data_IF_407601517712
#
_entry.id   IF_407601517712
#
_cell.length_a   1.000
_cell.length_b   1.000
_cell.length_c   1.000
_cell.angle_alpha   90.00
_cell.angle_beta   90.00
_cell.angle_gamma   90.00
#
_symmetry.space_group_name_H-M   'P 1'
#
loop_
_entity.id
_entity.type
_entity.pdbx_description
1 polymer ?
#
# COMPACT_ATOMS: atom_id res chain seq x y z
N UNK A 1 13.73 13.02 -4.35
CA UNK A 1 12.51 11.90 -4.33
C UNK A 1 13.55 10.65 -4.60
N UNK A 2 13.63 10.05 -3.81
CA UNK A 2 14.01 8.22 -3.40
C UNK A 2 13.26 7.41 -3.91
N UNK A 3 13.44 7.26 -5.69
CA UNK A 3 12.37 5.87 -5.96
C UNK A 3 12.64 4.86 -6.54
N UNK A 4 11.96 3.63 -5.61
CA UNK A 4 12.86 2.52 -5.23
C UNK A 4 12.09 1.67 -6.73
N UNK A 5 12.38 0.56 -7.93
CA UNK A 5 11.28 -0.20 -8.85
C UNK A 5 11.83 -1.61 -8.34
N UNK A 6 11.19 -1.89 -7.57
CA UNK A 6 10.74 -3.33 -6.53
C UNK A 6 9.48 -3.67 -6.42
N UNK A 7 9.11 -5.48 -5.56
CA UNK A 7 8.14 -5.51 -5.52
C UNK A 7 9.11 -5.77 -3.96
N UNK A 8 7.98 -5.46 -2.64
CA UNK A 8 8.46 -5.92 -1.41
C UNK A 8 7.42 -7.03 -0.89
N UNK A 9 7.94 -7.76 0.01
CA UNK A 9 7.18 -8.74 0.53
C UNK A 9 8.09 -8.90 2.02
N UNK A 10 6.99 -8.91 2.87
CA UNK A 10 7.28 -8.97 4.53
C UNK A 10 6.66 -10.35 4.79
N UNK A 11 7.45 -11.47 4.61
CA UNK A 11 7.04 -12.79 4.87
C UNK A 11 6.23 -13.27 6.45
N UNK A 12 5.44 -13.77 6.85
CA UNK A 12 4.49 -13.69 8.31
C UNK A 12 6.08 -14.18 9.02
N UNK A 13 7.52 -15.02 8.61
CA UNK A 13 8.16 -14.83 9.66
C UNK A 13 8.97 -14.05 10.55
N UNK A 14 8.59 -12.51 9.49
CA UNK A 14 9.66 -11.41 9.84
C UNK A 14 8.87 -10.38 10.58
N UNK A 15 8.56 -11.02 11.74
CA UNK A 15 7.74 -9.70 12.80
C UNK A 15 8.46 -8.57 13.20
N UNK A 16 7.66 -7.66 13.88
CA UNK A 16 8.26 -6.69 14.45
C UNK A 16 9.19 -5.51 13.92
N UNK A 17 9.28 -5.86 12.37
CA UNK A 17 9.22 -4.92 11.52
C UNK A 17 9.17 -2.62 11.59
N UNK A 18 10.03 -2.68 11.95
CA UNK A 18 9.70 -0.77 11.29
C UNK A 18 10.04 -0.63 9.83
N UNK A 19 9.51 0.18 8.89
CA UNK A 19 9.89 0.30 8.11
C UNK A 19 9.78 2.22 7.50
N UNK A 20 10.59 2.71 7.55
CA UNK A 20 10.89 4.55 7.42
C UNK A 20 11.55 4.82 7.07
N UNK A 21 10.80 5.61 6.00
CA UNK A 21 11.12 6.73 4.76
C UNK A 21 11.97 8.09 5.00
N UNK A 22 11.96 9.03 4.08
CA UNK A 22 12.12 10.10 4.49
C UNK A 22 11.05 11.13 4.29
N UNK A 23 10.59 10.74 4.19
CA UNK A 23 9.09 11.26 3.47
C UNK A 23 7.73 11.16 2.29
N UNK A 24 7.08 10.42 2.41
CA UNK A 24 5.94 10.24 1.82
C UNK A 24 5.91 10.79 0.01
N UNK A 25 6.23 11.97 0.25
CA UNK A 25 6.68 12.85 -1.37
C UNK A 25 8.02 12.45 -2.04
N UNK A 26 9.08 11.96 -1.24
CA UNK A 26 10.57 12.01 -1.25
C UNK A 26 10.54 10.50 -1.36
N UNK A 27 10.53 9.40 0.04
CA UNK A 27 10.40 7.92 -0.26
C UNK A 27 9.28 7.18 -1.09
N UNK A 28 9.63 6.23 -2.23
CA UNK A 28 9.04 5.76 -3.12
C UNK A 28 9.05 4.20 -3.48
N UNK A 29 8.43 2.92 -3.17
CA UNK A 29 8.54 1.82 -3.56
C UNK A 29 7.29 1.29 -4.62
N UNK A 30 7.69 1.35 -6.02
CA UNK A 30 6.85 1.45 -7.30
C UNK A 30 7.27 0.27 -8.06
N UNK A 31 5.95 -0.20 -8.28
CA UNK A 31 6.10 -1.08 -9.31
C UNK A 31 5.58 -1.16 -10.39
N UNK A 32 4.82 -1.82 -11.29
CA UNK A 32 3.59 -1.61 -12.37
C UNK A 32 2.93 -3.17 -13.06
N UNK A 33 2.84 -4.13 -12.32
CA UNK A 33 2.77 -5.09 -12.75
C UNK A 33 0.94 -4.77 -11.98
N UNK A 34 -0.31 -5.70 -13.25
CA UNK A 34 -1.81 -6.00 -12.92
C UNK A 34 -1.90 -7.49 -13.33
N UNK A 35 -3.42 -7.73 -12.93
CA UNK A 35 -4.16 -8.85 -13.77
C UNK A 35 -4.25 -10.20 -12.00
N UNK A 36 -3.53 -9.38 -11.18
CA UNK A 36 -3.58 -10.60 -9.56
C UNK A 36 -3.93 -9.41 -8.46
N UNK A 37 -4.37 -10.10 -7.86
CA UNK A 37 -4.82 -8.34 -6.23
C UNK A 37 -3.63 -9.01 -5.35
N UNK A 38 -2.76 -10.70 -5.25
CA UNK A 38 -1.87 -11.23 -4.94
C UNK A 38 -0.26 -10.59 -5.57
N UNK A 39 -0.28 -11.15 -6.95
CA UNK A 39 0.80 -11.32 -7.26
C UNK A 39 1.23 -9.97 -7.76
N UNK A 40 0.60 -8.99 -8.24
CA UNK A 40 0.71 -8.06 -8.70
C UNK A 40 0.97 -6.36 -8.00
N UNK A 41 0.67 -7.16 -6.53
CA UNK A 41 0.84 -6.07 -5.24
C UNK A 41 2.27 -5.56 -5.26
N UNK A 42 2.46 -4.68 -5.14
CA UNK A 42 4.02 -3.67 -5.23
C UNK A 42 4.78 -3.71 -4.25
N UNK A 43 3.69 -3.96 -2.64
CA UNK A 43 3.77 -4.14 -1.39
C UNK A 43 2.94 -4.94 -0.68
N UNK A 44 3.48 -6.20 -0.20
CA UNK A 44 2.79 -7.55 0.67
C UNK A 44 3.10 -7.21 2.19
N UNK A 45 2.13 -7.15 2.87
CA UNK A 45 2.42 -7.10 4.00
C UNK A 45 1.83 -8.98 4.95
N UNK A 46 2.71 -9.66 4.89
CA UNK A 46 2.02 -10.82 5.83
C UNK A 46 2.68 -11.32 7.46
N UNK A 47 3.52 -10.26 7.95
CA UNK A 47 4.26 -10.53 9.17
C UNK A 47 3.40 -9.66 10.53
N UNK A 48 2.62 -9.90 11.32
CA UNK A 48 2.02 -9.36 12.56
C UNK A 48 3.21 -8.51 13.17
N UNK A 49 2.66 -7.12 14.10
CA UNK A 49 3.09 -6.26 14.57
C UNK A 49 4.42 -5.65 13.76
N UNK A 50 3.73 -5.04 12.57
CA UNK A 50 4.53 -4.20 11.43
C UNK A 50 4.34 -2.50 11.81
N UNK A 51 4.97 -1.59 11.46
CA UNK A 51 5.08 -0.06 11.37
C UNK A 51 5.36 0.37 10.02
N UNK A 52 4.98 1.00 9.39
CA UNK A 52 5.48 1.76 8.29
C UNK A 52 4.98 3.32 8.49
N UNK A 53 6.61 3.95 7.79
CA UNK A 53 6.49 5.48 8.21
C UNK A 53 7.02 6.29 7.13
N UNK A 54 6.25 7.30 6.76
CA UNK A 54 6.76 8.24 6.04
C UNK A 54 7.18 7.81 4.39
N UNK A 55 6.63 7.32 3.76
CA UNK A 55 6.93 6.35 2.79
C UNK A 55 5.54 5.96 1.90
N UNK A 56 5.30 6.06 0.58
CA UNK A 56 4.28 5.75 -0.39
C UNK A 56 4.84 4.44 -0.83
N UNK A 57 3.69 3.61 -1.18
CA UNK A 57 3.56 2.54 -2.15
C UNK A 57 2.82 2.59 -3.40
N UNK A 58 3.10 2.54 -4.52
CA UNK A 58 2.74 3.23 -5.89
C UNK A 58 2.98 1.59 -6.44
N UNK A 59 1.54 1.59 -7.48
CA UNK A 59 1.70 0.74 -8.59
C UNK A 59 1.06 1.41 -9.48
N UNK A 60 1.98 1.64 -10.95
CA UNK A 60 1.92 2.28 -11.94
C UNK A 60 0.86 1.62 -12.98
N UNK A 61 0.81 0.37 -13.10
CA UNK A 61 -0.24 -0.01 -13.96
C UNK A 61 -1.53 0.93 -14.50
N UNK A 62 -1.22 0.98 -15.74
CA UNK A 62 -2.19 2.01 -15.83
C UNK A 62 -1.84 3.67 -15.51
N UNK A 63 -1.65 3.97 -14.72
CA UNK A 63 -1.70 5.25 -14.60
C UNK A 63 -0.51 6.20 -16.13
N UNK A 64 -0.33 5.84 -16.43
CA UNK A 64 0.75 6.38 -18.02
C UNK A 64 -0.48 6.56 -19.03
N UNK A 65 -1.14 8.10 -19.40
CA UNK A 65 -1.33 8.59 -20.33
C UNK A 65 -1.09 7.43 -21.94
N UNK A 66 -2.07 6.75 -22.84
CA UNK A 66 -1.59 5.98 -23.71
C UNK A 66 -1.83 5.05 -23.54
N UNK A 67 -1.18 4.20 -22.32
CA UNK A 67 -1.71 2.92 -22.27
C UNK A 67 -3.00 2.33 -22.30
N UNK A 68 -3.09 1.31 -23.70
CA UNK A 68 -4.19 1.06 -23.58
C UNK A 68 -4.51 -0.62 -23.13
N UNK A 69 -3.64 -0.68 -22.18
CA UNK A 69 -4.23 -2.55 -21.02
C UNK A 69 -5.26 -1.98 -20.03
N UNK A 70 -6.13 -3.21 -20.37
CA UNK A 70 -7.25 -3.17 -19.85
C UNK A 70 -7.43 -2.69 -17.87
N UNK A 71 -7.74 -2.70 -17.32
CA UNK A 71 -7.92 -2.35 -16.40
C UNK A 71 -8.57 -3.41 -15.46
N UNK A 72 -7.55 -3.61 -14.51
CA UNK A 72 -7.58 -4.88 -13.57
C UNK A 72 -7.03 -4.52 -12.64
N UNK A 73 -7.06 -5.64 -11.25
CA UNK A 73 -5.91 -5.56 -10.37
C UNK A 73 -4.56 -5.10 -10.27
N UNK A 74 -4.34 -4.33 -9.78
CA UNK A 74 -3.00 -3.81 -9.71
C UNK A 74 -2.82 -3.24 -7.94
N UNK A 75 -2.99 -3.93 -7.19
CA UNK A 75 -2.54 -3.27 -5.87
C UNK A 75 -1.42 -2.68 -5.87
N UNK A 76 -1.23 -1.42 -4.93
CA UNK A 76 -0.46 -0.68 -4.26
C UNK A 76 0.69 -1.76 -3.02
N UNK A 77 -0.62 -1.96 -2.33
CA UNK A 77 -0.29 -2.57 -1.22
C UNK A 77 -1.22 -3.84 -0.97
N UNK A 78 -0.83 -4.97 -0.45
CA UNK A 78 -2.06 -5.70 -0.07
C UNK A 78 -1.70 -6.41 1.54
N UNK A 79 -2.19 -6.23 2.33
CA UNK A 79 -1.93 -6.33 4.38
C UNK A 79 -2.96 -7.24 4.57
N UNK A 80 -2.00 -8.30 4.89
CA UNK A 80 -3.07 -9.11 5.54
C UNK A 80 -2.28 -9.72 7.00
N UNK A 81 -1.99 -9.40 7.80
CA UNK A 81 -1.50 -9.12 9.15
C UNK A 81 -2.02 -8.39 10.15
N UNK A 82 -2.03 -9.04 11.44
CA UNK A 82 -2.43 -8.42 12.66
C UNK A 82 -1.36 -7.16 13.26
N UNK A 83 -2.30 -6.24 13.86
CA UNK A 83 -1.50 -4.86 14.56
C UNK A 83 -0.23 -4.46 13.58
N UNK A 84 -1.09 -4.33 12.62
CA UNK A 84 -0.32 -3.62 11.48
C UNK A 84 -0.56 -1.93 11.42
N UNK A 85 0.44 -1.08 11.49
CA UNK A 85 -0.35 0.44 11.43
C UNK A 85 0.96 0.99 10.59
N UNK A 86 0.29 2.19 9.87
CA UNK A 86 1.32 3.21 8.71
C UNK A 86 0.70 4.64 9.09
N UNK A 87 2.04 5.14 8.93
CA UNK A 87 1.83 6.67 9.44
C UNK A 87 2.29 7.60 8.77
N UNK A 88 1.69 8.57 7.89
CA UNK A 88 1.95 9.54 6.47
C UNK A 88 2.34 8.62 5.81
N UNK A 89 1.82 7.23 5.82
CA UNK A 89 1.98 6.59 3.97
C UNK A 89 1.42 7.26 3.22
N UNK A 90 1.81 6.59 1.84
CA UNK A 90 1.26 7.13 0.64
C UNK A 90 0.76 5.61 -0.22
N UNK A 91 -0.16 5.46 -0.64
CA UNK A 91 -1.22 3.98 -1.34
C UNK A 91 -1.56 4.78 -2.48
N UNK A 92 -1.26 4.58 -3.97
CA UNK A 92 -1.63 5.01 -5.32
C UNK A 92 -1.83 3.85 -5.88
N UNK A 93 -2.98 4.08 -6.68
CA UNK A 93 -3.01 2.92 -7.90
C UNK A 93 -3.97 3.10 -8.53
N UNK A 94 -4.94 2.19 -9.63
CA UNK A 94 -6.11 2.66 -10.33
C UNK A 94 -7.46 1.87 -9.32
N UNK A 95 -7.26 0.10 -10.00
CA UNK A 95 -8.23 -0.69 -9.50
C UNK A 95 -7.41 -1.62 -8.13
N UNK A 96 -7.80 -1.88 -6.80
CA UNK A 96 -7.35 -2.44 -5.83
C UNK A 96 -6.42 -1.90 -5.22
N UNK A 97 -6.75 -0.49 -5.13
CA UNK A 97 -4.70 0.35 -4.72
C UNK A 97 -4.73 -0.54 -3.16
N UNK A 98 -5.54 -0.41 -2.24
CA UNK A 98 -4.76 -0.89 -0.94
C UNK A 98 -5.85 -2.27 -0.53
N UNK A 99 -5.69 -3.42 -0.54
CA UNK A 99 -5.67 -4.29 -0.09
C UNK A 99 -5.87 -4.36 1.56
N UNK A 100 -6.65 -4.14 2.15
CA UNK A 100 -6.81 -4.16 3.35
C UNK A 100 -7.53 -5.73 3.88
N UNK A 101 -6.63 -6.40 3.63
CA UNK A 101 -7.56 -8.00 3.65
C UNK A 101 -7.78 -8.82 4.70
N UNK A 102 -7.04 -8.55 6.05
CA UNK A 102 -7.05 -9.21 7.27
C UNK A 102 -6.18 -9.25 8.21
N UNK A 103 -7.00 -8.48 9.19
CA UNK A 103 -6.45 -8.38 10.74
C UNK A 103 -6.44 -7.32 10.86
N UNK A 104 -5.89 -6.43 12.21
CA UNK A 104 -6.12 -5.18 12.97
C UNK A 104 -5.18 -4.17 12.20
N UNK A 105 -5.53 -2.97 11.76
CA UNK A 105 -5.02 -2.35 10.90
C UNK A 105 -4.91 -1.05 11.28
N UNK A 106 -4.53 0.32 11.61
CA UNK A 106 -4.62 1.64 11.91
C UNK A 106 -3.83 2.15 10.52
N UNK A 107 -4.30 3.35 10.10
CA UNK A 107 -3.79 4.59 9.37
C UNK A 107 -4.39 5.77 9.98
N UNK A 108 -2.93 6.41 10.34
CA UNK A 108 -2.90 7.99 10.41
C UNK A 108 -2.00 8.74 9.42
N UNK A 109 -3.23 9.42 9.03
CA UNK A 109 -2.29 11.16 8.40
C UNK A 109 -2.36 10.00 7.00
N UNK A 110 -2.38 8.92 6.41
CA UNK A 110 -2.34 8.10 5.26
C UNK A 110 -3.18 8.89 4.17
N UNK A 111 -2.31 8.91 2.68
CA UNK A 111 -2.88 9.25 1.36
C UNK A 111 -3.15 8.17 0.93
N UNK A 112 -4.49 7.73 0.33
CA UNK A 112 -4.65 6.81 -0.51
C UNK A 112 -5.44 7.15 -1.60
N UNK A 113 -5.11 6.91 -2.93
CA UNK A 113 -5.78 7.17 -4.10
C UNK A 113 -5.94 5.78 -5.05
N UNK A 114 -7.10 5.54 -5.53
CA UNK A 114 -7.23 4.94 -6.71
C UNK A 114 -8.67 5.53 -7.12
N UNK A 115 -9.32 4.37 -8.37
CA UNK A 115 -10.75 4.83 -8.47
C UNK A 115 -11.21 3.87 -8.78
N UNK A 116 -11.12 2.41 -8.56
CA UNK A 116 -12.70 1.22 -8.42
C UNK A 116 -11.75 0.24 -7.14
N UNK A 117 -12.79 -0.12 -6.42
CA UNK A 117 -12.47 -0.83 -5.45
C UNK A 117 -11.04 -0.32 -4.40
N UNK A 118 -10.94 1.02 -4.22
CA UNK A 118 -9.25 1.15 -3.90
C UNK A 118 -8.82 1.14 -2.69
N UNK A 119 -10.08 0.87 -1.92
CA UNK A 119 -9.80 0.03 -0.53
C UNK A 119 -10.69 -1.08 -0.35
N UNK A 120 -10.07 -1.71 -0.27
CA UNK A 120 -11.13 -3.63 -0.50
C UNK A 120 -10.26 -4.10 0.70
N UNK A 121 -11.13 -5.54 1.13
CA UNK A 121 -10.80 -6.24 2.42
C UNK A 121 -12.21 -6.69 3.40
N UNK A 122 -11.58 -7.34 4.19
CA UNK A 122 -12.13 -7.94 5.59
C UNK A 122 -11.33 -7.89 6.92
N UNK A 123 -10.22 -6.39 6.89
CA UNK A 123 -9.62 -6.44 7.93
C UNK A 123 -10.59 -5.53 8.68
N UNK A 124 -10.57 -5.01 10.25
CA UNK A 124 -10.73 -4.43 11.13
C UNK A 124 -10.09 -3.12 11.22
N UNK A 125 -10.19 -2.05 10.58
CA UNK A 125 -9.63 -1.12 10.34
C UNK A 125 -9.62 0.12 11.01
N UNK A 126 -8.95 1.45 11.29
CA UNK A 126 -9.48 2.55 11.64
C UNK A 126 -8.39 3.53 10.93
N UNK A 127 -9.58 4.42 10.10
CA UNK A 127 -8.74 5.29 8.83
C UNK A 127 -9.09 6.93 9.97
N UNK A 128 -7.52 7.33 10.21
CA UNK A 128 -7.71 8.65 11.30
C UNK A 128 -6.63 9.62 10.77
N UNK A 129 -7.36 10.76 10.53
CA UNK A 129 -7.01 12.22 9.86
C UNK A 129 -7.29 12.91 11.16
N UNK A 130 -5.55 13.77 11.31
CA UNK A 130 -5.71 14.68 12.49
C UNK A 130 -6.44 16.02 11.30
N UNK A 131 -7.85 17.15 11.58
CA UNK A 131 -7.83 17.72 11.22
C UNK A 131 -7.39 19.05 12.32
N UNK A 132 -6.20 19.72 11.55
CA UNK A 132 -5.56 21.20 12.11
C UNK A 132 -6.89 21.89 12.80
N UNK A 133 -6.70 22.07 14.39
CA UNK A 133 -7.76 22.77 14.98
C UNK A 133 -6.96 24.54 15.06
#
# INVERSE_FOLDING_TARGET
MICSSEKVSIQQDKQYIVLEGEGRKTTVITWDDGGSSIKSSTFTMLADNFVARDITFRNTYNLIKGNTRNITWAPAALIAADKVSFYRCGFTSIQDTLGDARGRHYFDSCYIQGVIDFIWGNAQSFYYVRIPT
#
